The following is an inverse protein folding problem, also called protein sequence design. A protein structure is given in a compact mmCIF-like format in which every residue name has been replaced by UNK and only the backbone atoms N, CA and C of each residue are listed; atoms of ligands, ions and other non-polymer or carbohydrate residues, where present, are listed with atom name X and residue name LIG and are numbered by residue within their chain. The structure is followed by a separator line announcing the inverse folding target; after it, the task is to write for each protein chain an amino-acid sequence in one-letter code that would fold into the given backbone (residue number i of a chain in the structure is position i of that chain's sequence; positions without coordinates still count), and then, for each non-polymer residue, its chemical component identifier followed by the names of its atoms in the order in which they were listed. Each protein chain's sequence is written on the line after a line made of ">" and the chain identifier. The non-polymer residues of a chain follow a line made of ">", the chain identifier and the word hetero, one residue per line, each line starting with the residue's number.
data_IF_318683776319
#
_entry.id   IF_318683776319
#
_cell.length_a   1.000
_cell.length_b   1.000
_cell.length_c   1.000
_cell.angle_alpha   90.00
_cell.angle_beta   90.00
_cell.angle_gamma   90.00
#
_symmetry.space_group_name_H-M   'P 1'
#
loop_
_entity.id
_entity.type
_entity.pdbx_description
1 polymer ?
#
# COMPACT_ATOMS: atom_id res chain seq x y z
N UNK A 1 -6.40 2.61 14.13
CA UNK A 1 -7.53 1.24 13.65
C UNK A 1 -7.36 1.71 12.16
N UNK A 2 -7.49 0.84 11.48
CA UNK A 2 -8.00 0.60 9.99
C UNK A 2 -9.57 0.40 10.16
N UNK A 3 -10.23 0.13 10.95
CA UNK A 3 -11.46 0.09 10.96
C UNK A 3 -11.94 1.53 11.24
N UNK A 4 -11.31 2.65 11.42
CA UNK A 4 -11.86 3.79 11.13
C UNK A 4 -11.07 4.82 10.23
N UNK A 5 -10.98 4.16 9.15
CA UNK A 5 -10.35 4.87 7.99
C UNK A 5 -11.75 5.25 7.21
N UNK A 6 -12.04 6.93 7.14
CA UNK A 6 -12.58 7.04 5.99
C UNK A 6 -12.45 7.44 5.24
N UNK A 7 -13.37 8.19 3.99
CA UNK A 7 -12.92 8.81 2.95
C UNK A 7 -12.21 10.17 3.43
N UNK A 8 -12.52 10.76 4.49
CA UNK A 8 -12.24 12.06 4.78
C UNK A 8 -10.75 11.72 5.30
N UNK A 9 -10.09 10.77 5.73
CA UNK A 9 -8.54 10.25 6.01
C UNK A 9 -7.83 10.64 5.47
N UNK A 10 -8.17 10.34 3.85
CA UNK A 10 -6.98 10.65 2.90
C UNK A 10 -7.10 12.10 2.29
N UNK A 11 -8.01 13.15 2.91
CA UNK A 11 -7.90 14.62 2.24
C UNK A 11 -6.68 15.00 2.19
N UNK A 12 -6.40 15.67 1.04
CA UNK A 12 -7.09 16.36 0.33
C UNK A 12 -7.62 15.55 -0.88
N UNK A 13 -6.96 14.03 -0.65
CA UNK A 13 -7.47 13.07 -2.20
C UNK A 13 -9.03 12.83 -1.76
N UNK A 14 -9.55 12.85 -2.55
CA UNK A 14 -10.81 11.96 -2.97
C UNK A 14 -10.86 10.62 -2.84
N UNK A 15 -11.67 10.08 -1.63
CA UNK A 15 -11.81 8.33 -1.79
C UNK A 15 -13.10 8.04 -1.66
N UNK A 16 -13.29 6.86 -2.84
CA UNK A 16 -14.69 6.59 -2.97
C UNK A 16 -14.44 5.06 -2.34
N UNK A 17 -15.43 4.72 -1.52
CA UNK A 17 -14.87 3.44 -0.88
C UNK A 17 -16.03 2.70 -1.58
N UNK A 18 -16.10 1.07 -1.51
CA UNK A 18 -16.71 0.34 -1.95
C UNK A 18 -16.77 -1.22 -1.37
N UNK A 19 -17.47 -1.38 -1.10
CA UNK A 19 -17.69 -3.17 -0.27
C UNK A 19 -16.53 -4.28 -0.60
N UNK A 20 -15.77 -4.86 -0.63
CA UNK A 20 -14.70 -5.84 -0.67
C UNK A 20 -15.50 -7.44 -0.90
N UNK A 21 -14.33 -8.38 -1.12
CA UNK A 21 -14.75 -9.56 -1.29
C UNK A 21 -15.58 -9.93 0.58
N UNK A 22 -15.31 -9.75 1.54
CA UNK A 22 -14.85 -10.24 2.88
C UNK A 22 -15.98 -9.01 3.73
N UNK A 23 -16.42 -9.46 4.40
CA UNK A 23 -17.49 -8.33 5.29
C UNK A 23 -16.45 -7.64 6.22
N UNK A 24 -15.64 -7.56 6.84
CA UNK A 24 -14.37 -6.88 6.70
C UNK A 24 -13.17 -6.40 5.93
N UNK A 25 -13.56 -6.64 4.28
CA UNK A 25 -13.04 -5.97 3.25
C UNK A 25 -13.86 -4.77 2.77
N UNK A 26 -13.00 -3.67 2.11
CA UNK A 26 -13.13 -2.96 1.09
C UNK A 26 -12.36 -2.20 0.35
N UNK A 27 -12.55 -1.65 -0.57
CA UNK A 27 -11.54 -0.95 -1.56
C UNK A 27 -12.25 0.35 -1.45
N UNK A 28 -10.62 1.21 -1.77
CA UNK A 28 -11.09 2.58 -1.49
C UNK A 28 -9.95 2.46 -2.87
N UNK A 29 -10.83 3.90 -3.78
CA UNK A 29 -10.41 4.29 -4.73
C UNK A 29 -9.66 5.97 -4.61
N UNK A 30 -8.89 6.33 -4.85
CA UNK A 30 -7.80 7.93 -4.40
C UNK A 30 -7.84 8.64 -5.53
N UNK A 31 -8.64 9.60 -5.90
CA UNK A 31 -8.55 10.50 -6.65
C UNK A 31 -7.89 12.08 -6.74
N UNK A 32 -7.14 12.53 -7.58
CA UNK A 32 -6.72 14.37 -7.30
C UNK A 32 -7.44 14.93 -8.93
N UNK A 33 -8.77 15.74 -8.09
CA UNK A 33 -9.49 16.42 -8.77
C UNK A 33 -10.39 15.04 -9.64
N UNK A 34 -10.31 14.61 -10.91
CA UNK A 34 -10.57 13.72 -12.12
C UNK A 34 -9.78 12.48 -12.53
N UNK A 35 -8.13 12.77 -11.79
CA UNK A 35 -7.82 11.92 -12.33
C UNK A 35 -7.58 10.61 -11.15
N UNK A 36 -7.08 9.34 -11.65
CA UNK A 36 -7.07 7.87 -10.49
C UNK A 36 -5.87 8.15 -10.40
N UNK A 37 -5.78 8.13 -8.66
CA UNK A 37 -4.46 8.16 -8.07
C UNK A 37 -3.99 6.77 -8.12
N UNK A 38 -4.64 5.68 -7.37
CA UNK A 38 -4.27 4.22 -7.17
C UNK A 38 -5.90 3.77 -6.30
N UNK A 39 -5.64 2.31 -6.10
CA UNK A 39 -6.93 1.49 -5.50
C UNK A 39 -5.94 1.20 -3.89
N UNK A 40 -6.54 0.93 -3.02
CA UNK A 40 -6.17 1.03 -1.85
C UNK A 40 -7.28 -0.35 -1.34
N UNK A 41 -6.60 -1.66 -0.95
CA UNK A 41 -7.46 -2.76 -0.81
C UNK A 41 -7.62 -2.97 1.15
N UNK A 42 -8.32 -2.70 1.69
CA UNK A 42 -8.06 -2.92 3.24
C UNK A 42 -9.05 -4.00 3.49
N UNK A 43 -8.44 -4.73 4.63
CA UNK A 43 -8.99 -6.04 4.96
C UNK A 43 -8.74 -4.95 6.86
N UNK A 44 -10.08 -5.42 7.62
CA UNK A 44 -10.06 -4.86 9.39
C UNK A 44 -9.93 -6.08 10.15
N UNK A 45 -9.25 -7.31 9.83
CA UNK A 45 -8.92 -8.04 10.31
C UNK A 45 -10.22 -8.94 10.98
N UNK A 46 -10.19 -10.16 11.66
CA UNK A 46 -10.96 -11.07 12.04
C UNK A 46 -10.36 -11.89 13.13
N UNK A 47 -10.40 -11.18 14.08
CA UNK A 47 -9.48 -11.99 15.62
C UNK A 47 -10.32 -13.30 16.48
N UNK A 48 -8.85 -14.35 16.90
CA UNK A 48 -7.67 -13.96 16.77
C UNK A 48 -6.92 -14.66 15.58
N UNK A 49 -7.86 -14.81 14.15
CA UNK A 49 -6.77 -15.77 13.21
C UNK A 49 -6.62 -14.61 12.32
N UNK A 50 -6.75 -13.67 11.93
CA UNK A 50 -6.79 -12.77 10.88
C UNK A 50 -6.47 -11.10 11.31
N UNK A 51 -5.05 -11.18 10.92
CA UNK A 51 -4.75 -9.76 11.40
C UNK A 51 -5.16 -8.51 10.29
N UNK A 52 -5.63 -7.08 11.06
CA UNK A 52 -5.69 -6.81 9.87
C UNK A 52 -4.44 -6.05 8.86
N UNK A 53 -4.78 -5.55 7.44
CA UNK A 53 -3.99 -5.33 6.49
C UNK A 53 -4.48 -4.41 5.39
N UNK A 54 -3.32 -3.94 4.99
CA UNK A 54 -4.18 -2.82 3.92
C UNK A 54 -2.89 -2.73 2.51
N UNK A 55 -3.57 -3.29 1.49
CA UNK A 55 -2.30 -3.43 0.04
C UNK A 55 -3.04 -1.83 -0.77
N UNK A 56 -2.30 -1.34 -0.95
CA UNK A 56 -1.45 -0.39 -1.98
C UNK A 56 -1.53 -1.07 -3.64
N UNK A 57 -2.27 -0.50 -4.62
CA UNK A 57 -2.20 -1.29 -6.21
C UNK A 57 -2.50 -0.23 -6.84
N UNK A 58 -1.97 -0.60 -8.02
CA UNK A 58 -1.80 0.26 -9.34
C UNK A 58 -2.29 1.47 -9.07
N UNK A 59 -1.17 1.84 -8.80
CA UNK A 59 -1.12 3.46 -8.45
C UNK A 59 -0.38 3.98 -10.26
N UNK A 60 -0.73 5.21 -10.31
CA UNK A 60 -0.74 5.56 -11.32
C UNK A 60 1.07 6.57 -11.99
N UNK A 61 1.40 5.81 -12.91
CA UNK A 61 2.61 6.13 -13.19
C UNK A 61 2.97 7.67 -12.40
N UNK A 62 2.41 8.87 -12.91
CA UNK A 62 2.39 9.73 -12.92
C UNK A 62 2.35 10.21 -11.39
N UNK A 63 1.88 9.49 -10.40
CA UNK A 63 1.88 10.22 -9.00
C UNK A 63 2.95 9.12 -8.57
N UNK A 64 3.92 8.29 -9.11
CA UNK A 64 5.20 7.89 -8.24
C UNK A 64 6.51 8.55 -8.00
N UNK A 65 6.74 8.55 -6.87
CA UNK A 65 7.84 9.65 -6.09
C UNK A 65 7.46 11.03 -5.97
N UNK A 66 5.97 11.24 -5.73
CA UNK A 66 5.67 12.52 -5.52
C UNK A 66 4.58 12.43 -4.35
N UNK A 67 4.29 13.70 -3.34
CA UNK A 67 3.99 13.86 -2.12
C UNK A 67 2.30 13.17 -2.11
N UNK A 68 1.73 12.65 -3.52
CA UNK A 68 0.46 12.30 -3.05
C UNK A 68 0.84 10.62 -2.78
N UNK A 69 1.54 10.00 -3.39
CA UNK A 69 2.03 8.83 -3.39
C UNK A 69 2.70 8.59 -1.65
N UNK A 70 3.17 9.65 -0.98
CA UNK A 70 3.62 9.38 0.28
C UNK A 70 2.62 9.69 1.34
N UNK A 71 1.63 10.50 0.67
CA UNK A 71 0.27 10.82 1.62
C UNK A 71 -0.64 9.92 1.47
N UNK A 72 -0.54 8.45 0.61
CA UNK A 72 -1.23 7.54 1.13
C UNK A 72 -0.76 6.40 2.53
N UNK A 73 0.50 6.41 2.24
CA UNK A 73 1.20 5.11 2.76
C UNK A 73 1.42 5.96 4.35
N UNK A 74 1.38 7.68 4.25
CA UNK A 74 1.76 8.10 5.67
C UNK A 74 -0.18 7.95 6.16
N UNK A 75 -1.07 8.27 5.31
CA UNK A 75 -2.42 8.47 5.83
C UNK A 75 -2.66 6.44 6.74
N UNK A 76 -2.67 5.63 5.73
CA UNK A 76 -2.59 4.44 6.37
C UNK A 76 -1.56 4.04 7.38
N UNK A 77 -0.45 4.67 7.54
CA UNK A 77 0.57 4.16 8.57
C UNK A 77 0.20 4.88 9.65
N UNK A 78 -0.66 6.10 10.04
CA UNK A 78 -1.40 6.84 10.87
C UNK A 78 -2.76 5.82 11.79
N UNK A 79 -3.34 4.75 11.00
CA UNK A 79 -4.87 4.25 11.09
C UNK A 79 -4.21 2.65 11.37
N UNK A 80 -2.93 2.39 10.74
CA UNK A 80 -2.82 1.03 11.67
C UNK A 80 -1.84 1.22 12.74
N UNK A 81 -2.36 -0.18 13.34
CA UNK A 81 -1.59 -0.51 14.95
C UNK A 81 -1.00 -1.78 14.32
N UNK A 82 0.79 -1.27 15.95
CA UNK A 82 1.38 -2.72 16.01
C UNK A 82 1.20 -3.87 15.31
N UNK A 83 1.68 -4.03 14.20
CA UNK A 83 1.49 -5.98 13.64
C UNK A 83 0.96 -5.83 12.43
N UNK A 84 -0.19 -4.75 11.98
CA UNK A 84 -1.14 -4.47 11.13
C UNK A 84 -0.11 -4.55 10.04
N UNK A 85 0.07 -5.31 8.57
CA UNK A 85 0.49 -5.10 7.45
C UNK A 85 0.36 -4.39 6.36
N UNK A 86 0.91 -3.73 5.69
CA UNK A 86 0.99 -2.93 4.29
C UNK A 86 1.49 -3.96 3.15
N UNK A 87 0.42 -3.76 2.50
CA UNK A 87 1.44 -4.90 0.98
C UNK A 87 1.51 -3.52 -0.31
N UNK A 88 2.46 -2.95 -1.23
CA UNK A 88 2.58 -2.01 -1.90
C UNK A 88 3.30 -2.26 -3.10
N UNK A 89 2.50 -2.38 -4.19
CA UNK A 89 2.93 -2.59 -5.64
C UNK A 89 4.16 -1.82 -6.24
N UNK A 90 4.66 -2.62 -6.59
CA UNK A 90 5.76 -1.18 -7.50
C UNK A 90 5.69 -1.73 -8.78
N UNK A 91 4.97 -2.72 -9.68
CA UNK A 91 4.65 -3.04 -10.79
C UNK A 91 5.33 -1.73 -11.63
N UNK A 92 4.81 -0.46 -11.52
CA UNK A 92 5.39 0.47 -12.77
C UNK A 92 6.25 2.09 -11.86
N UNK A 93 6.65 1.16 -10.76
CA UNK A 93 7.74 2.09 -10.58
C UNK A 93 9.06 1.21 -10.45
N UNK A 94 9.73 1.69 -11.93
CA UNK A 94 11.10 1.25 -12.56
C UNK A 94 11.97 0.97 -11.58
N UNK A 95 12.14 2.75 -10.54
CA UNK A 95 13.46 2.63 -9.89
C UNK A 95 13.25 1.44 -8.96
N UNK A 96 12.68 0.95 -8.22
CA UNK A 96 12.43 0.23 -7.18
C UNK A 96 12.64 -1.28 -7.94
N UNK A 97 11.69 -1.59 -9.09
CA UNK A 97 12.17 -2.48 -9.80
C UNK A 97 13.00 -2.81 -10.26
N UNK A 98 14.42 -2.01 -10.85
CA UNK A 98 15.77 -2.03 -11.01
C UNK A 98 16.58 -1.98 -9.78
N UNK A 99 16.28 -1.53 -9.07
CA UNK A 99 17.07 -1.65 -7.84
C UNK A 99 17.18 -3.29 -6.83
N UNK A 100 15.87 -3.59 -7.01
CA UNK A 100 15.57 -5.21 -6.44
C UNK A 100 16.15 -5.74 -7.32
N UNK A 101 16.27 -5.82 -9.15
CA UNK A 101 16.77 -6.97 -10.06
C UNK A 101 18.22 -6.82 -9.95
N UNK A 102 18.82 -5.78 -9.25
CA UNK A 102 20.60 -5.67 -8.65
C UNK A 102 20.84 -6.13 -7.21
N UNK A 103 19.53 -6.74 -6.92
CA UNK A 103 20.11 -6.95 -5.24
C UNK A 103 19.80 -6.35 -4.51
N UNK A 104 19.57 -4.70 -5.07
CA UNK A 104 19.30 -3.78 -3.34
C UNK A 104 18.60 -4.48 -2.70
N UNK A 105 18.63 -4.42 -0.72
CA UNK A 105 18.28 -4.42 -0.03
C UNK A 105 16.65 -3.67 -0.21
N UNK A 106 15.60 -4.46 0.43
CA UNK A 106 14.16 -3.59 0.02
C UNK A 106 14.09 -2.07 0.72
N UNK A 107 14.82 -2.22 1.84
CA UNK A 107 14.51 -0.87 2.49
C UNK A 107 15.03 0.27 1.82
N UNK A 108 16.50 -0.51 1.07
CA UNK A 108 17.70 0.40 0.38
C UNK A 108 16.60 0.94 -0.82
N UNK A 109 15.94 0.22 -1.49
CA UNK A 109 14.65 0.89 -2.49
C UNK A 109 13.92 2.41 -2.65
N UNK A 110 13.95 2.68 -4.00
CA UNK A 110 12.62 4.09 -3.22
C UNK A 110 11.49 3.63 -2.36
N UNK A 111 10.91 3.06 -3.46
CA UNK A 111 9.84 2.91 -2.71
C UNK A 111 9.90 2.16 -0.58
N UNK A 112 10.68 1.17 -0.59
CA UNK A 112 11.55 1.03 0.98
C UNK A 112 11.72 1.95 2.16
N UNK A 113 12.49 3.16 1.25
CA UNK A 113 13.16 4.45 1.81
C UNK A 113 11.80 5.13 1.81
N UNK A 114 10.55 5.10 1.31
CA UNK A 114 9.14 6.14 1.27
C UNK A 114 8.41 5.64 2.32
N UNK A 115 8.40 3.92 2.58
CA UNK A 115 7.51 3.43 3.64
C UNK A 115 8.33 3.92 4.85
N UNK A 116 9.64 3.64 5.20
CA UNK A 116 10.09 3.67 6.29
C UNK A 116 10.06 5.28 6.69
N UNK A 117 10.04 6.25 6.11
CA UNK A 117 9.89 7.51 5.98
C UNK A 117 8.23 7.83 6.33
N UNK A 118 7.64 7.12 6.50
CA UNK A 118 5.87 7.07 7.02
C UNK A 118 5.85 6.20 8.34
N UNK A 119 7.03 5.39 8.86
CA UNK A 119 7.30 4.42 9.91
C UNK A 119 7.02 3.33 10.09
N UNK A 120 6.91 2.48 8.84
CA UNK A 120 6.90 1.45 8.44
C UNK A 120 8.09 0.58 8.51
N UNK A 121 8.40 -0.28 9.02
CA UNK A 121 9.46 -1.30 8.58
C UNK A 121 9.21 -2.24 7.36
N UNK A 122 10.42 -2.23 6.63
CA UNK A 122 10.15 -3.63 5.60
C UNK A 122 10.76 -4.82 6.26
N UNK A 123 9.71 -5.98 5.79
CA UNK A 123 10.06 -7.16 6.34
C UNK A 123 10.26 -7.89 5.32
N UNK A 124 9.80 -7.81 3.76
CA UNK A 124 9.38 -8.85 2.54
C UNK A 124 9.49 -8.13 1.23
N UNK A 125 10.50 -8.60 0.50
CA UNK A 125 9.96 -8.11 -0.92
C UNK A 125 9.29 -9.66 -1.27
N UNK A 126 8.11 -9.40 -2.16
CA UNK A 126 7.09 -10.28 -2.75
C UNK A 126 7.49 -10.44 -4.06
N UNK A 127 8.56 -11.00 -5.10
CA UNK A 127 8.51 -10.80 -6.33
C UNK A 127 8.28 -12.55 -6.72
N UNK A 128 7.21 -12.59 -7.25
CA UNK A 128 6.81 -13.73 -7.65
C UNK A 128 6.78 -13.21 -9.87
N UNK A 129 7.54 -14.12 -11.10
CA UNK A 129 7.26 -14.11 -12.10
C UNK A 129 7.26 -15.54 -12.78
N UNK A 130 6.62 -16.29 -12.20
CA UNK A 130 6.50 -17.63 -12.85
C UNK A 130 4.65 -17.99 -12.81
N UNK A 131 4.17 -17.44 -13.29
CA UNK A 131 2.85 -17.88 -13.51
C UNK A 131 1.25 -16.94 -14.07
N UNK A 132 1.89 -15.44 -13.56
CA UNK A 132 0.65 -14.21 -13.97
C UNK A 132 -0.29 -14.64 -13.13
N UNK A 133 -0.67 -15.41 -11.78
CA UNK A 133 -2.09 -15.76 -11.58
C UNK A 133 -2.17 -14.77 -9.78
N UNK A 134 -1.17 -14.81 -9.69
CA UNK A 134 -0.95 -14.68 -8.06
C UNK A 134 -0.89 -12.74 -7.62
N UNK A 135 -0.98 -11.93 -8.29
CA UNK A 135 -0.92 -10.41 -8.45
C UNK A 135 0.44 -9.86 -8.65
N UNK A 136 0.30 -8.79 -8.51
CA UNK A 136 1.41 -7.60 -8.81
C UNK A 136 2.64 -8.08 -7.71
N UNK A 137 4.15 -7.19 -8.12
CA UNK A 137 5.19 -7.43 -7.53
C UNK A 137 4.97 -6.48 -6.04
N UNK A 138 5.37 -6.59 -4.76
CA UNK A 138 5.04 -6.27 -3.75
C UNK A 138 6.32 -5.99 -2.66
N UNK A 139 6.59 -4.71 -2.05
CA UNK A 139 6.96 -4.81 -0.76
C UNK A 139 5.99 -4.93 0.04
N UNK A 140 6.33 -5.85 1.24
CA UNK A 140 5.43 -5.97 2.30
C UNK A 140 6.25 -4.90 4.06
N UNK A 141 5.52 -4.61 4.31
CA UNK A 141 5.71 -3.75 5.30
C UNK A 141 5.09 -4.05 6.45
N UNK A 142 5.49 -3.75 7.76
CA UNK A 142 4.48 -3.64 8.83
C UNK A 142 4.40 -2.52 9.97
N UNK A 143 3.82 -2.14 10.42
CA UNK A 143 3.88 -1.19 12.02
C UNK A 143 4.44 -1.93 12.58
N UNK A 144 5.32 -1.01 13.13
CA UNK A 144 5.95 -1.54 14.72
C UNK A 144 5.04 -0.56 15.69
#
# INVERSE_FOLDING_TARGET
>A
MLSQLTPQSFSPLRALFKKGRFKEEYNAELYIGQDLLCHVKIFTGRPPYYGPWAEVFNINPRYIATEWERHVYCVLHRHMEPGDVLYAEYVDDLQTFQALQRGEPPEATRLGRLLIHCGYRIVKNWYHPEGWLEGGMKLQAVKM
#
